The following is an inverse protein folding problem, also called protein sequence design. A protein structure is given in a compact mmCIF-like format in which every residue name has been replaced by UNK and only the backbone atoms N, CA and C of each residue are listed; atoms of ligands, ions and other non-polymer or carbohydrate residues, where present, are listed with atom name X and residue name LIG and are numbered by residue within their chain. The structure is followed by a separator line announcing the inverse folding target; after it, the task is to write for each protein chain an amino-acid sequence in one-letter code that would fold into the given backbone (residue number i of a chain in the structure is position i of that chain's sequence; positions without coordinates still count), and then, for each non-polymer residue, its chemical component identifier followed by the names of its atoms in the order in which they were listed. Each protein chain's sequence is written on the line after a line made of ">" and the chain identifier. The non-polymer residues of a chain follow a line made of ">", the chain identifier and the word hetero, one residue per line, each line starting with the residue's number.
data_IF_128838391927
#
_entry.id   IF_128838391927
#
_cell.length_a   1.000
_cell.length_b   1.000
_cell.length_c   1.000
_cell.angle_alpha   90.00
_cell.angle_beta   90.00
_cell.angle_gamma   90.00
#
_symmetry.space_group_name_H-M   'P 1'
#
loop_
_entity.id
_entity.type
_entity.pdbx_description
1 polymer ?
#
# COMPACT_ATOMS: atom_id res chain seq x y z
N UNK A 1 24.07 27.04 4.45
CA UNK A 1 23.97 25.59 3.74
C UNK A 1 22.60 25.42 3.08
N UNK A 2 22.46 25.00 1.87
CA UNK A 2 21.01 25.22 1.33
C UNK A 2 20.33 24.02 2.16
N UNK A 3 19.01 23.92 2.03
CA UNK A 3 18.42 23.11 2.62
C UNK A 3 18.24 21.68 1.50
N UNK A 4 19.02 20.34 2.51
CA UNK A 4 18.69 19.19 2.03
C UNK A 4 17.35 18.71 1.29
N UNK A 5 16.78 18.55 0.20
CA UNK A 5 14.95 18.18 0.25
C UNK A 5 15.27 16.99 -0.24
N UNK A 6 16.41 15.98 -0.61
CA UNK A 6 16.14 14.60 -1.72
C UNK A 6 16.95 13.98 -0.54
N UNK A 7 16.72 12.58 0.03
CA UNK A 7 17.88 11.27 0.03
C UNK A 7 17.66 9.95 -0.50
N UNK A 8 18.59 9.55 -1.34
CA UNK A 8 18.93 7.81 -1.58
C UNK A 8 17.95 6.84 -0.38
N UNK A 9 17.86 5.94 -0.60
CA UNK A 9 17.98 4.89 0.45
C UNK A 9 18.77 4.45 1.01
N UNK A 10 20.30 4.77 0.06
CA UNK A 10 21.15 4.09 0.85
C UNK A 10 21.84 5.32 1.97
N UNK A 11 21.59 6.60 1.58
CA UNK A 11 22.25 7.77 2.68
C UNK A 11 21.39 8.32 3.81
N UNK A 12 20.11 7.61 3.77
CA UNK A 12 18.95 8.02 4.54
C UNK A 12 19.24 7.76 5.68
N UNK A 13 20.31 6.03 6.32
CA UNK A 13 20.91 5.81 7.81
C UNK A 13 21.90 6.68 8.11
N UNK A 14 22.56 7.09 7.16
CA UNK A 14 23.36 8.06 7.38
C UNK A 14 23.61 8.75 8.16
N UNK A 15 22.93 9.90 6.85
CA UNK A 15 22.90 11.04 7.35
C UNK A 15 21.77 11.35 8.39
N UNK A 16 21.14 10.94 9.40
CA UNK A 16 20.82 11.03 10.75
C UNK A 16 21.12 10.35 11.39
N UNK A 17 22.50 9.70 11.57
CA UNK A 17 23.02 8.65 11.91
C UNK A 17 22.03 7.28 12.89
N UNK A 18 21.42 6.70 12.25
CA UNK A 18 20.44 5.84 12.46
C UNK A 18 19.13 6.27 13.70
N UNK A 19 18.96 7.45 13.89
CA UNK A 19 18.36 8.19 14.45
C UNK A 19 16.61 7.75 14.05
N UNK A 20 15.70 6.71 14.28
CA UNK A 20 14.52 6.36 13.96
C UNK A 20 13.90 7.50 14.21
N UNK A 21 13.88 8.14 15.12
CA UNK A 21 12.53 9.85 15.02
C UNK A 21 12.62 10.75 14.06
N UNK A 22 14.26 11.13 13.96
CA UNK A 22 14.55 12.21 13.09
C UNK A 22 13.87 11.26 11.62
N UNK A 23 14.88 10.49 11.22
CA UNK A 23 14.52 9.50 9.84
C UNK A 23 13.01 9.49 9.61
N UNK A 24 11.70 9.17 10.21
CA UNK A 24 10.67 8.93 10.38
C UNK A 24 10.09 10.80 9.70
N UNK A 25 10.37 11.72 10.80
CA UNK A 25 9.81 12.93 10.61
C UNK A 25 10.66 13.85 9.33
N UNK A 26 11.74 13.47 8.69
CA UNK A 26 12.48 14.15 7.50
C UNK A 26 12.00 12.96 6.38
N UNK A 27 12.10 11.47 6.64
CA UNK A 27 11.94 10.75 5.32
C UNK A 27 10.57 10.62 5.46
N UNK A 28 9.77 10.17 6.10
CA UNK A 28 8.32 10.37 6.40
C UNK A 28 8.71 8.27 7.06
N UNK A 29 7.42 7.74 7.71
CA UNK A 29 7.68 6.31 8.14
C UNK A 29 8.19 5.35 7.10
N UNK A 30 7.77 5.18 5.69
CA UNK A 30 7.88 4.35 4.45
C UNK A 30 9.87 4.83 3.78
N UNK A 31 9.71 5.84 3.90
CA UNK A 31 11.35 6.90 3.49
C UNK A 31 12.21 5.96 4.21
N UNK A 32 12.12 5.94 5.56
CA UNK A 32 12.75 5.66 6.77
C UNK A 32 12.87 4.02 6.99
N UNK A 33 11.61 3.17 6.36
CA UNK A 33 12.14 1.99 6.61
C UNK A 33 12.72 1.43 5.63
N UNK A 34 12.58 2.00 4.19
CA UNK A 34 13.00 1.76 3.01
C UNK A 34 14.83 2.15 2.99
N UNK A 35 15.36 3.12 4.10
CA UNK A 35 16.87 3.12 4.28
C UNK A 35 17.20 2.16 5.33
N UNK A 36 16.48 2.25 5.95
CA UNK A 36 16.96 1.35 7.11
C UNK A 36 16.92 -0.26 6.46
N UNK A 37 16.24 -0.64 5.85
CA UNK A 37 16.23 -2.15 5.27
C UNK A 37 17.51 -2.16 3.70
N UNK A 38 17.79 -0.89 3.70
CA UNK A 38 18.75 -0.52 2.59
C UNK A 38 20.24 -1.12 3.29
N UNK A 39 20.23 -0.25 4.29
CA UNK A 39 21.54 -0.28 5.23
C UNK A 39 21.82 -1.80 5.83
N UNK A 40 20.42 -2.53 6.02
CA UNK A 40 20.82 -3.41 6.85
C UNK A 40 21.10 -4.88 5.57
N UNK A 41 20.93 -3.92 4.85
CA UNK A 41 21.24 -5.21 3.19
C UNK A 41 20.36 -6.24 2.80
N UNK A 42 18.99 -5.38 2.69
CA UNK A 42 17.85 -6.36 2.43
C UNK A 42 17.63 -6.21 0.92
N UNK A 43 17.24 -6.84 0.25
CA UNK A 43 17.07 -6.34 -1.48
C UNK A 43 16.00 -5.71 -1.81
N UNK A 44 16.30 -4.10 -1.34
CA UNK A 44 15.09 -3.16 -1.77
C UNK A 44 15.19 -2.41 -3.20
N UNK A 45 14.93 -2.47 -4.01
CA UNK A 45 14.78 -1.57 -5.16
C UNK A 45 15.22 -0.49 -4.53
N UNK A 46 16.12 0.49 -5.62
CA UNK A 46 16.89 1.63 -5.82
C UNK A 46 15.67 2.47 -5.33
N UNK A 47 15.45 3.40 -5.27
CA UNK A 47 15.07 4.50 -4.87
C UNK A 47 15.61 6.11 -4.30
N UNK A 48 15.15 6.77 -4.18
CA UNK A 48 14.91 8.39 -3.41
C UNK A 48 13.63 9.13 -2.95
N UNK A 49 14.20 9.64 -1.51
CA UNK A 49 12.81 10.30 -1.11
C UNK A 49 12.62 11.29 -1.05
N UNK A 50 12.19 12.55 -1.09
CA UNK A 50 11.83 13.44 -1.27
C UNK A 50 10.91 13.90 0.07
N UNK A 51 11.33 14.68 0.57
CA UNK A 51 11.50 14.87 2.30
C UNK A 51 9.88 15.32 2.55
N UNK A 52 9.22 15.69 4.36
CA UNK A 52 8.25 16.20 4.76
C UNK A 52 8.28 17.55 4.23
N UNK A 53 9.38 18.12 4.58
CA UNK A 53 9.84 19.49 4.53
C UNK A 53 9.84 19.95 2.91
N UNK A 54 9.82 18.84 1.97
CA UNK A 54 9.69 19.55 0.79
C UNK A 54 7.97 19.39 0.33
N UNK A 55 7.59 18.81 1.09
CA UNK A 55 5.99 18.80 0.66
C UNK A 55 4.98 20.27 1.65
N UNK A 56 5.98 20.97 3.05
CA UNK A 56 5.51 22.18 3.89
C UNK A 56 5.86 22.87 2.69
N UNK A 57 7.61 23.05 1.93
CA UNK A 57 7.76 23.86 1.20
C UNK A 57 6.22 24.41 -0.19
N UNK A 58 6.01 23.11 -0.70
CA UNK A 58 5.33 23.18 -1.94
C UNK A 58 3.48 23.85 -1.71
N UNK A 59 3.27 23.39 0.23
CA UNK A 59 2.37 24.40 0.38
C UNK A 59 2.53 25.76 0.81
N UNK A 60 3.54 26.17 1.04
CA UNK A 60 4.16 27.74 1.53
C UNK A 60 4.17 28.65 -0.11
N UNK A 61 4.77 27.66 -1.34
CA UNK A 61 4.58 28.32 -2.72
C UNK A 61 3.86 27.99 -3.21
N UNK A 62 1.85 28.13 -2.93
CA UNK A 62 1.14 28.10 -3.59
C UNK A 62 0.68 26.42 -4.28
N UNK A 63 1.16 25.87 -3.75
CA UNK A 63 0.76 23.83 -4.37
C UNK A 63 2.08 24.17 -5.00
N UNK A 64 3.14 24.71 -5.32
CA UNK A 64 3.65 24.51 -6.56
C UNK A 64 5.17 24.11 -5.83
N UNK A 65 5.85 23.02 -6.75
CA UNK A 65 7.13 23.01 -6.65
C UNK A 65 8.19 23.61 -7.19
N UNK A 66 8.87 24.11 -6.70
CA UNK A 66 9.99 25.37 -6.81
C UNK A 66 11.03 25.02 -7.68
N UNK A 67 11.43 25.62 -8.69
CA UNK A 67 12.89 24.89 -9.51
C UNK A 67 13.71 24.43 -8.71
N UNK A 68 14.68 24.89 -7.49
CA UNK A 68 15.48 24.21 -6.93
C UNK A 68 14.97 22.49 -6.64
N UNK A 69 13.97 22.16 -6.20
CA UNK A 69 13.34 21.29 -5.55
C UNK A 69 13.48 19.69 -6.48
N UNK A 70 12.42 21.03 -7.77
CA UNK A 70 12.39 20.03 -9.36
C UNK A 70 14.23 19.74 -9.82
N UNK A 71 14.69 21.00 -9.99
CA UNK A 71 16.29 20.15 -10.30
C UNK A 71 16.52 19.15 -9.63
N UNK A 72 16.58 19.18 -8.31
CA UNK A 72 17.04 17.89 -7.49
C UNK A 72 16.63 16.68 -7.71
N UNK A 73 14.88 17.13 -8.05
CA UNK A 73 14.60 15.39 -8.34
C UNK A 73 15.14 14.78 -9.55
N UNK A 74 15.17 15.75 -10.79
CA UNK A 74 15.96 15.47 -12.24
C UNK A 74 17.27 14.83 -12.13
N UNK A 75 17.93 15.62 -10.78
CA UNK A 75 19.45 14.87 -10.52
C UNK A 75 19.68 13.80 -10.00
N UNK A 76 18.50 13.22 -8.56
CA UNK A 76 18.10 11.74 -8.10
C UNK A 76 17.73 11.28 -9.46
N UNK A 77 16.54 11.14 -10.46
CA UNK A 77 16.61 10.46 -11.05
C UNK A 77 17.60 9.93 -12.25
N UNK A 78 18.64 11.06 -12.76
CA UNK A 78 20.06 10.67 -13.12
C UNK A 78 20.95 9.70 -12.18
N UNK A 79 20.76 9.95 -11.11
CA UNK A 79 21.63 9.34 -10.17
C UNK A 79 20.72 7.64 -10.13
N UNK A 80 19.81 7.59 -9.97
CA UNK A 80 18.79 6.62 -10.07
C UNK A 80 18.84 5.41 -11.61
N UNK A 81 19.07 6.25 -11.95
CA UNK A 81 19.16 5.65 -13.45
C UNK A 81 20.86 4.67 -14.27
N UNK A 82 22.21 5.60 -12.82
CA UNK A 82 23.35 5.10 -13.25
C UNK A 82 23.32 4.02 -12.06
N UNK A 83 22.56 4.13 -11.31
CA UNK A 83 22.15 2.95 -9.66
C UNK A 83 21.84 1.07 -10.69
N UNK A 84 20.76 1.66 -11.81
CA UNK A 84 20.36 0.61 -12.04
C UNK A 84 20.58 0.20 -13.73
N UNK A 85 21.33 1.05 -14.42
CA UNK A 85 22.23 0.49 -15.14
C UNK A 85 20.62 0.94 -16.25
N UNK A 86 19.45 1.32 -15.96
CA UNK A 86 18.25 1.54 -16.73
C UNK A 86 18.28 3.12 -17.19
N UNK A 87 17.25 4.11 -18.01
CA UNK A 87 17.05 4.68 -18.42
C UNK A 87 15.42 5.49 -18.33
N UNK A 88 15.55 6.50 -17.92
CA UNK A 88 13.87 6.91 -17.70
C UNK A 88 13.51 7.15 -18.81
N UNK A 89 12.20 7.14 -19.25
CA UNK A 89 11.71 7.60 -20.88
C UNK A 89 12.83 6.33 -21.86
N UNK A 90 13.41 5.67 -21.65
CA UNK A 90 14.25 5.03 -22.90
C UNK A 90 13.30 3.91 -23.72
N UNK A 91 13.77 4.17 -24.98
CA UNK A 91 12.99 2.67 -25.32
C UNK A 91 13.53 1.38 -25.09
N UNK A 92 15.03 1.42 -25.42
CA UNK A 92 15.66 0.25 -25.40
C UNK A 92 15.47 -0.38 -23.60
N UNK A 93 15.80 0.24 -22.98
CA UNK A 93 15.87 -0.09 -21.32
C UNK A 93 15.26 0.58 -20.69
N UNK A 94 13.78 0.99 -20.24
CA UNK A 94 13.22 1.93 -19.52
C UNK A 94 13.05 1.78 -17.95
N UNK A 95 13.82 2.63 -17.52
CA UNK A 95 13.47 3.26 -16.29
C UNK A 95 11.75 2.79 -15.61
N UNK A 96 11.07 2.14 -15.38
CA UNK A 96 10.32 2.90 -14.45
C UNK A 96 9.97 2.51 -12.88
N UNK A 97 8.91 3.50 -12.53
CA UNK A 97 9.41 3.88 -11.12
C UNK A 97 7.66 4.29 -10.76
N UNK A 98 7.74 3.92 -9.49
CA UNK A 98 6.60 4.26 -8.44
C UNK A 98 7.03 5.45 -7.87
N UNK A 99 5.62 6.56 -7.72
CA UNK A 99 5.87 7.55 -6.96
C UNK A 99 4.83 6.99 -5.31
N UNK A 100 5.59 6.96 -4.20
CA UNK A 100 4.84 6.38 -2.96
C UNK A 100 4.44 7.41 -2.17
N UNK A 101 3.33 7.96 -1.36
CA UNK A 101 3.32 8.79 -0.03
C UNK A 101 4.24 8.41 0.92
N UNK A 102 4.65 9.10 2.16
CA UNK A 102 5.16 8.53 3.19
C UNK A 102 4.95 9.17 3.93
N UNK A 103 3.79 9.55 4.55
CA UNK A 103 3.81 10.26 6.25
C UNK A 103 4.74 10.33 7.24
N UNK A 104 5.16 10.85 8.64
CA UNK A 104 5.52 9.87 9.53
C UNK A 104 4.56 9.28 10.06
N UNK A 105 3.23 8.91 10.10
CA UNK A 105 2.74 7.87 10.79
C UNK A 105 2.30 7.47 9.45
N UNK A 106 2.00 5.69 9.79
CA UNK A 106 0.83 4.93 8.74
C UNK A 106 -0.64 5.37 8.44
N UNK A 107 -0.86 6.23 7.50
CA UNK A 107 -1.90 6.79 7.13
C UNK A 107 -2.67 5.05 5.81
N UNK A 108 -3.36 4.23 6.11
CA UNK A 108 -3.48 3.04 5.25
C UNK A 108 -3.87 3.42 4.19
N UNK A 109 -3.68 3.62 2.79
CA UNK A 109 -5.28 4.05 2.10
C UNK A 109 -5.67 5.35 1.84
N UNK A 110 -4.87 6.37 2.63
CA UNK A 110 -5.60 7.62 2.77
C UNK A 110 -4.60 8.19 2.07
N UNK A 111 -3.57 8.43 1.02
CA UNK A 111 -2.71 8.87 0.56
C UNK A 111 -2.84 8.59 -1.03
N UNK A 112 -2.37 8.77 -1.90
CA UNK A 112 -2.34 8.23 -3.18
C UNK A 112 -0.59 7.77 -4.23
N UNK A 113 -0.77 6.86 -4.74
CA UNK A 113 0.29 5.77 -5.36
C UNK A 113 0.21 5.64 -6.72
N UNK A 114 1.14 6.36 -6.99
CA UNK A 114 1.42 6.04 -8.72
C UNK A 114 2.26 4.91 -9.25
N UNK A 115 2.00 3.63 -10.03
CA UNK A 115 3.02 2.65 -10.41
C UNK A 115 3.45 2.86 -11.91
N UNK A 116 4.21 2.17 -12.19
CA UNK A 116 4.79 1.80 -13.50
C UNK A 116 4.69 3.47 -14.43
N UNK A 117 5.49 4.58 -13.63
CA UNK A 117 5.98 5.85 -14.52
C UNK A 117 6.79 5.84 -14.97
N UNK A 118 7.07 6.37 -16.11
CA UNK A 118 8.07 6.53 -16.75
C UNK A 118 7.09 5.93 -18.27
N UNK A 119 6.39 5.00 -18.12
CA UNK A 119 6.24 4.46 -19.74
C UNK A 119 4.93 5.43 -20.79
N UNK A 120 5.72 5.59 -22.10
CA UNK A 120 5.10 6.24 -22.98
C UNK A 120 4.32 5.11 -24.01
N UNK A 121 3.81 5.73 -25.16
CA UNK A 121 4.05 5.09 -26.50
C UNK A 121 5.24 4.28 -27.23
N UNK A 122 6.59 4.79 -26.82
CA UNK A 122 7.09 4.12 -27.05
C UNK A 122 8.08 3.41 -26.35
N UNK A 123 8.18 3.83 -24.98
CA UNK A 123 8.86 3.15 -23.61
C UNK A 123 7.88 1.51 -23.47
N UNK A 124 6.53 1.52 -24.07
CA UNK A 124 5.84 0.09 -23.54
C UNK A 124 6.07 -0.62 -24.48
N UNK A 125 6.49 -0.55 -25.95
CA UNK A 125 6.89 -1.30 -27.17
C UNK A 125 8.06 -1.62 -26.59
N UNK A 126 9.35 -0.72 -26.12
CA UNK A 126 10.55 -1.44 -25.57
C UNK A 126 10.29 -2.21 -24.91
N UNK A 127 9.64 -2.00 -23.40
CA UNK A 127 9.36 -3.12 -22.62
C UNK A 127 8.75 -4.44 -23.14
N UNK A 128 8.05 -4.42 -24.22
CA UNK A 128 7.38 -5.63 -24.33
C UNK A 128 8.48 -6.40 -25.44
N UNK A 129 9.31 -6.21 -25.65
CA UNK A 129 10.39 -6.51 -26.65
C UNK A 129 11.71 -6.75 -25.49
N UNK A 130 11.69 -5.87 -24.95
CA UNK A 130 12.68 -6.33 -23.65
C UNK A 130 12.20 -7.66 -23.25
N UNK A 131 11.15 -7.88 -22.49
CA UNK A 131 10.69 -9.27 -21.49
C UNK A 131 10.27 -9.99 -22.40
N UNK A 132 10.25 -10.14 -24.17
CA UNK A 132 9.72 -11.08 -24.99
C UNK A 132 8.07 -10.97 -24.05
N UNK A 133 7.41 -10.10 -23.50
CA UNK A 133 5.94 -10.21 -23.02
C UNK A 133 5.21 -9.39 -23.49
N UNK A 134 4.03 -8.88 -24.64
CA UNK A 134 3.62 -7.50 -24.89
C UNK A 134 2.31 -7.41 -24.19
N UNK A 135 1.85 -8.94 -23.40
CA UNK A 135 0.87 -9.09 -22.75
C UNK A 135 1.33 -8.01 -21.09
N UNK A 136 2.45 -8.62 -20.83
CA UNK A 136 2.51 -7.42 -19.27
C UNK A 136 3.23 -6.34 -19.27
N UNK A 137 3.74 -5.84 -20.68
CA UNK A 137 4.26 -4.04 -20.46
C UNK A 137 2.55 -3.40 -21.01
N UNK A 138 1.63 -3.96 -21.46
CA UNK A 138 0.60 -3.59 -21.72
C UNK A 138 -0.35 -3.61 -20.55
N UNK A 139 -0.29 -4.14 -19.97
CA UNK A 139 -0.84 -3.96 -18.56
C UNK A 139 -0.46 -3.20 -17.82
N UNK A 140 1.10 -3.21 -17.99
CA UNK A 140 1.56 -2.16 -16.86
C UNK A 140 1.06 -0.73 -17.45
N UNK A 141 0.88 -0.57 -19.07
CA UNK A 141 0.34 0.70 -19.58
C UNK A 141 -0.79 1.11 -19.44
N UNK A 142 -2.09 0.21 -19.35
CA UNK A 142 -3.53 0.48 -18.97
C UNK A 142 -3.22 0.81 -17.66
N UNK A 143 -2.56 0.37 -16.66
CA UNK A 143 -2.67 0.52 -15.58
C UNK A 143 -2.34 1.97 -14.87
N UNK A 144 -1.01 2.15 -15.52
CA UNK A 144 -0.53 3.40 -15.26
C UNK A 144 -1.15 4.26 -15.93
N UNK A 145 -1.95 4.18 -17.26
CA UNK A 145 -3.06 5.57 -17.81
C UNK A 145 -4.01 5.92 -16.47
N UNK A 146 -5.21 4.78 -16.35
CA UNK A 146 -5.61 4.75 -15.03
C UNK A 146 -5.31 5.21 -13.92
N UNK A 147 -4.18 4.52 -13.55
CA UNK A 147 -3.79 5.67 -11.78
C UNK A 147 -3.10 6.55 -12.28
N UNK A 148 -2.71 7.20 -13.19
CA UNK A 148 -2.39 8.02 -13.38
C UNK A 148 -3.47 9.76 -14.01
N UNK A 149 -4.49 8.89 -13.99
CA UNK A 149 -5.49 9.90 -14.88
C UNK A 149 -6.40 9.80 -13.43
N UNK A 150 -6.81 9.04 -12.67
CA UNK A 150 -7.46 8.81 -11.44
C UNK A 150 -6.60 9.95 -10.46
N UNK A 151 -5.79 9.57 -9.63
CA UNK A 151 -4.70 10.49 -9.14
C UNK A 151 -4.13 11.63 -9.09
N UNK A 152 -3.52 12.09 -10.52
CA UNK A 152 -3.11 12.76 -11.29
C UNK A 152 -4.28 14.54 -11.20
N UNK A 153 -4.90 13.43 -12.36
CA UNK A 153 -6.23 14.45 -13.04
C UNK A 153 -7.47 14.71 -12.25
N UNK A 154 -7.30 13.49 -11.21
CA UNK A 154 -8.73 13.83 -10.39
C UNK A 154 -10.06 13.04 -10.95
N UNK A 155 -9.90 12.35 -12.32
CA UNK A 155 -10.74 11.78 -13.51
C UNK A 155 -12.02 10.59 -12.48
N UNK A 156 -11.37 9.83 -11.36
CA UNK A 156 -12.25 8.74 -11.44
C UNK A 156 -11.86 7.74 -12.16
N UNK A 157 -11.89 6.70 -11.33
CA UNK A 157 -11.35 5.00 -11.72
C UNK A 157 -12.26 4.59 -12.43
N UNK A 158 -14.07 4.70 -11.95
CA UNK A 158 -15.26 4.15 -12.77
C UNK A 158 -14.98 4.03 -14.26
N UNK A 159 -14.48 5.24 -14.52
CA UNK A 159 -14.75 5.50 -16.50
C UNK A 159 -13.59 4.22 -16.57
N UNK A 160 -12.60 4.09 -16.41
CA UNK A 160 -11.92 3.10 -16.83
C UNK A 160 -12.23 0.95 -16.49
N UNK A 161 -12.54 1.19 -15.09
CA UNK A 161 -13.18 0.30 -14.90
C UNK A 161 -13.85 -0.46 -15.72
N UNK A 162 -15.13 0.65 -16.16
CA UNK A 162 -16.03 0.01 -16.95
C UNK A 162 -15.45 -0.24 -18.48
N UNK A 163 -14.66 0.56 -18.97
CA UNK A 163 -14.30 -0.59 -20.13
C UNK A 163 -13.49 -1.80 -20.06
N UNK A 164 -12.77 -1.79 -18.93
CA UNK A 164 -12.28 -2.74 -18.63
C UNK A 164 -13.42 -4.31 -18.63
N UNK A 165 -14.21 -3.87 -17.58
CA UNK A 165 -15.47 -4.74 -17.95
C UNK A 165 -16.40 -5.07 -18.99
N UNK A 166 -16.65 -4.01 -19.87
CA UNK A 166 -16.87 -4.36 -21.12
C UNK A 166 -16.04 -5.05 -21.82
N UNK A 167 -14.65 -4.80 -21.59
CA UNK A 167 -13.74 -5.76 -23.03
C UNK A 167 -13.91 -7.43 -22.18
N UNK A 168 -13.82 -7.25 -20.48
CA UNK A 168 -14.15 -8.73 -20.02
C UNK A 168 -15.44 -9.33 -20.27
N UNK A 169 -16.09 -9.08 -20.70
CA UNK A 169 -17.52 -9.46 -20.95
C UNK A 169 -17.89 -9.55 -22.69
N UNK A 170 -17.06 -8.64 -23.70
CA UNK A 170 -16.97 -8.61 -25.17
C UNK A 170 -16.21 -9.96 -25.19
N UNK A 171 -15.55 -10.23 -24.32
CA UNK A 171 -14.20 -11.44 -24.72
C UNK A 171 -15.36 -12.80 -23.94
N UNK A 172 -15.44 -12.95 -23.10
CA UNK A 172 -16.28 -13.81 -22.04
C UNK A 172 -14.84 -14.72 -20.97
N UNK A 173 -14.76 -13.51 -20.79
CA UNK A 173 -13.21 -13.53 -19.64
C UNK A 173 -13.85 -13.04 -18.02
N UNK A 174 -13.45 -13.51 -16.95
CA UNK A 174 -13.92 -13.02 -15.97
C UNK A 174 -12.70 -12.23 -15.09
N UNK A 175 -11.41 -12.55 -15.25
CA UNK A 175 -9.96 -11.58 -14.70
C UNK A 175 -9.78 -10.96 -15.97
N UNK A 176 -8.69 -10.42 -15.33
CA UNK A 176 -7.58 -9.22 -16.02
C UNK A 176 -6.70 -9.81 -16.77
N UNK A 177 -6.08 -10.92 -15.83
CA UNK A 177 -5.15 -11.62 -16.41
C UNK A 177 -5.26 -12.60 -17.21
N UNK A 178 -6.44 -12.90 -17.75
CA UNK A 178 -7.62 -13.59 -19.39
C UNK A 178 -7.13 -12.48 -20.23
N UNK A 179 -7.04 -11.17 -20.09
CA UNK A 179 -7.20 -10.59 -21.58
C UNK A 179 -5.57 -10.53 -21.78
N UNK A 180 -5.98 -10.92 -23.43
CA UNK A 180 -4.78 -10.95 -24.21
C UNK A 180 -3.86 -9.54 -24.11
N UNK A 181 -2.73 -9.46 -25.39
CA UNK A 181 -2.06 -8.18 -25.53
C UNK A 181 -2.60 -7.36 -26.36
N UNK A 182 -3.79 -7.63 -27.60
CA UNK A 182 -3.95 -7.40 -28.35
C UNK A 182 -5.27 -6.78 -27.21
N UNK A 183 -5.87 -7.18 -26.43
CA UNK A 183 -7.03 -6.62 -25.77
C UNK A 183 -6.74 -5.21 -24.71
N UNK A 184 -5.70 -5.99 -24.09
CA UNK A 184 -4.73 -4.26 -23.44
C UNK A 184 -4.44 -2.98 -24.11
N UNK A 185 -3.84 -3.83 -25.59
CA UNK A 185 -3.57 -2.24 -26.62
C UNK A 185 -4.59 -1.82 -27.15
N UNK A 186 -5.81 -2.39 -27.51
CA UNK A 186 -7.43 -1.30 -27.49
C UNK A 186 -7.77 -0.66 -25.92
N UNK A 187 -7.78 -1.77 -25.15
CA UNK A 187 -7.72 -0.48 -23.67
C UNK A 187 -6.90 0.57 -23.58
N UNK A 188 -5.90 0.17 -23.71
CA UNK A 188 -4.58 1.20 -23.70
C UNK A 188 -4.98 2.60 -24.83
N UNK A 189 -5.33 2.40 -25.73
CA UNK A 189 -6.58 3.07 -27.04
C UNK A 189 -7.73 4.13 -26.26
N UNK A 190 -8.47 3.04 -25.81
CA UNK A 190 -9.90 3.79 -25.31
C UNK A 190 -9.57 4.29 -23.79
N UNK A 191 -8.16 4.13 -23.05
CA UNK A 191 -8.34 4.86 -22.12
C UNK A 191 -7.69 6.41 -22.36
N UNK A 192 -6.93 6.52 -22.90
CA UNK A 192 -6.60 7.37 -23.90
C UNK A 192 -7.22 8.82 -24.59
N UNK A 193 -8.44 8.09 -24.79
CA UNK A 193 -9.72 8.50 -25.72
C UNK A 193 -10.61 9.05 -24.39
N UNK A 194 -10.30 8.70 -23.47
CA UNK A 194 -11.24 9.17 -22.52
C UNK A 194 -10.48 10.40 -21.90
N UNK A 195 -8.85 10.19 -21.34
CA UNK A 195 -8.09 11.26 -20.92
C UNK A 195 -8.17 13.01 -21.47
N UNK A 196 -8.33 12.28 -23.16
CA UNK A 196 -8.23 13.31 -24.22
C UNK A 196 -9.83 13.88 -24.12
N UNK A 197 -11.06 13.32 -23.78
CA UNK A 197 -12.20 13.94 -23.72
C UNK A 197 -12.06 14.37 -22.52
N UNK A 198 -11.64 14.12 -21.36
CA UNK A 198 -12.28 14.49 -19.91
C UNK A 198 -11.16 15.68 -19.64
N UNK A 199 -9.63 15.88 -20.18
CA UNK A 199 -8.56 16.58 -20.11
C UNK A 199 -8.83 18.22 -21.10
N UNK A 200 -9.48 17.15 -22.38
CA UNK A 200 -8.84 18.12 -23.54
C UNK A 200 -7.62 18.54 -24.24
N UNK A 201 -6.28 17.57 -23.12
CA UNK A 201 -4.93 17.13 -23.85
C UNK A 201 -4.90 15.66 -23.65
N UNK A 202 -3.63 15.35 -24.92
CA UNK A 202 -3.30 14.38 -24.96
C UNK A 202 -2.57 13.56 -23.39
N UNK A 203 -2.59 12.87 -23.10
CA UNK A 203 -1.87 11.74 -22.56
C UNK A 203 -0.65 11.90 -22.21
N UNK A 204 0.42 12.84 -21.18
CA UNK A 204 1.45 12.95 -20.91
C UNK A 204 2.78 11.54 -21.73
N UNK A 205 3.11 12.11 -22.76
CA UNK A 205 4.15 11.26 -23.21
C UNK A 205 5.67 11.89 -22.45
N UNK A 206 5.88 12.73 -21.69
CA UNK A 206 7.33 13.31 -21.53
C UNK A 206 7.24 12.77 -20.03
N UNK A 207 8.34 11.61 -19.68
CA UNK A 207 8.61 10.96 -18.39
C UNK A 207 8.60 11.99 -17.46
N UNK A 208 8.80 12.86 -17.44
CA UNK A 208 9.60 14.01 -16.52
C UNK A 208 8.46 15.07 -16.38
N UNK A 209 7.69 15.08 -17.41
CA UNK A 209 6.51 15.23 -16.57
C UNK A 209 5.42 15.19 -15.80
N UNK A 210 5.22 13.63 -16.32
CA UNK A 210 4.74 12.35 -16.17
C UNK A 210 4.95 12.65 -13.65
N UNK A 211 6.77 12.58 -13.97
CA UNK A 211 7.00 12.47 -12.36
C UNK A 211 6.87 13.59 -12.06
N UNK A 212 7.02 14.94 -12.36
CA UNK A 212 6.46 16.02 -11.49
C UNK A 212 5.11 16.33 -11.39
N UNK A 213 4.10 15.84 -11.74
CA UNK A 213 2.61 15.37 -12.04
C UNK A 213 2.68 14.72 -10.58
N UNK A 214 2.81 13.23 -10.73
CA UNK A 214 2.53 12.92 -9.71
C UNK A 214 3.05 13.01 -8.31
N UNK A 215 4.63 13.34 -8.11
CA UNK A 215 5.15 13.94 -6.93
C UNK A 215 3.91 15.10 -6.26
N UNK A 216 3.48 16.28 -7.53
CA UNK A 216 2.42 17.22 -7.48
C UNK A 216 0.98 16.22 -6.51
N UNK A 217 0.90 15.35 -7.10
CA UNK A 217 -0.44 14.67 -6.50
C UNK A 217 -0.22 14.09 -5.43
N UNK A 218 0.93 13.62 -5.09
CA UNK A 218 1.15 13.09 -4.02
C UNK A 218 1.03 13.94 -2.77
N UNK A 219 1.84 14.90 -2.57
CA UNK A 219 1.99 16.05 -2.40
C UNK A 219 0.54 16.47 -1.83
N UNK A 220 -0.85 16.74 -2.47
CA UNK A 220 -1.81 17.30 -3.04
C UNK A 220 -2.38 16.24 -2.19
N UNK A 221 -2.22 14.86 -2.08
CA UNK A 221 -3.33 13.92 -1.53
C UNK A 221 -3.09 14.17 0.20
N UNK A 222 -2.18 14.49 1.07
CA UNK A 222 -2.18 14.99 2.45
C UNK A 222 -3.24 16.06 2.56
N UNK A 223 -3.98 16.70 1.82
CA UNK A 223 -5.00 17.50 2.44
C UNK A 223 -6.48 17.17 1.12
N UNK A 224 -5.88 15.73 1.50
CA UNK A 224 -7.89 15.35 0.74
C UNK A 224 -8.12 14.87 1.61
N UNK A 225 -9.88 14.97 1.76
CA UNK A 225 -10.67 14.68 2.58
C UNK A 225 -10.50 13.75 3.37
N UNK A 226 -10.23 12.59 2.40
CA UNK A 226 -10.37 11.11 3.64
C UNK A 226 -9.22 11.09 4.29
N UNK A 227 -7.48 11.32 4.13
CA UNK A 227 -6.63 12.25 4.89
C UNK A 227 -6.91 13.18 5.97
N UNK A 228 -7.83 13.87 5.74
CA UNK A 228 -8.11 15.00 6.78
C UNK A 228 -8.88 13.89 7.61
N UNK A 229 -9.97 13.43 7.36
CA UNK A 229 -10.57 13.17 8.30
C UNK A 229 -9.92 11.70 9.55
N UNK A 230 -8.70 11.25 8.57
CA UNK A 230 -7.82 10.11 9.34
C UNK A 230 -6.75 10.72 10.07
N UNK A 231 -6.65 11.87 9.68
CA UNK A 231 -5.04 12.53 10.66
C UNK A 231 -5.95 13.25 11.89
N UNK A 232 -7.43 13.92 12.00
CA UNK A 232 -8.21 14.16 12.73
C UNK A 232 -8.40 13.20 14.28
N UNK A 233 -9.12 11.96 13.43
CA UNK A 233 -9.35 10.67 13.80
C UNK A 233 -8.24 10.10 14.95
N UNK A 234 -6.85 10.59 14.44
CA UNK A 234 -5.69 10.27 15.02
C UNK A 234 -4.72 10.98 15.41
N UNK A 235 -5.21 12.26 15.80
CA UNK A 235 -4.08 13.25 16.15
C UNK A 235 -3.29 13.53 15.51
N UNK A 236 -2.89 13.48 14.32
CA UNK A 236 -1.66 13.72 13.27
C UNK A 236 -2.06 15.18 13.09
N UNK A 237 -1.12 15.97 13.29
CA UNK A 237 -0.60 17.55 12.99
C UNK A 237 -0.79 17.65 11.34
N UNK A 238 -1.37 18.75 11.14
CA UNK A 238 -1.24 19.25 9.59
C UNK A 238 -0.22 19.37 8.63
N UNK A 239 0.89 20.13 9.80
CA UNK A 239 2.29 20.62 9.16
C UNK A 239 3.28 19.78 9.39
N UNK A 240 2.65 18.37 9.64
CA UNK A 240 3.76 17.07 9.18
C UNK A 240 4.00 17.46 7.78
N UNK A 241 3.08 17.26 7.03
CA UNK A 241 2.80 16.82 5.44
C UNK A 241 3.65 15.12 5.30
N UNK A 242 3.88 15.01 4.11
CA UNK A 242 4.29 14.11 3.91
C UNK A 242 5.29 13.94 2.95
N UNK A 243 6.21 12.89 3.23
CA UNK A 243 7.30 12.45 2.27
C UNK A 243 6.84 11.76 0.70
N UNK A 244 7.73 11.69 -0.09
CA UNK A 244 7.02 10.59 -1.41
C UNK A 244 8.75 10.51 -1.76
N UNK A 245 8.35 8.90 -1.72
CA UNK A 245 9.35 7.67 -2.10
C UNK A 245 9.01 7.17 -3.69
N UNK A 246 10.25 7.59 -4.92
CA UNK A 246 10.10 7.60 -5.60
C UNK A 246 11.57 6.49 -6.43
N UNK A 247 10.99 5.29 -6.09
CA UNK A 247 11.86 3.87 -6.41
C UNK A 247 11.12 2.68 -7.48
N UNK A 248 12.61 2.08 -8.14
CA UNK A 248 12.42 1.55 -9.11
C UNK A 248 11.26 0.61 -8.69
N UNK A 249 10.88 0.02 -10.23
CA UNK A 249 9.58 -0.98 -10.34
C UNK A 249 10.48 -2.35 -10.00
N UNK A 250 9.77 -3.03 -9.05
CA UNK A 250 9.60 -4.52 -9.29
C UNK A 250 8.64 -5.42 -9.66
N UNK A 251 8.24 -6.06 -10.73
CA UNK A 251 7.59 -6.48 -11.37
C UNK A 251 6.37 -8.02 -10.46
N UNK A 252 5.54 -7.92 -10.13
CA UNK A 252 4.93 -9.27 -9.28
C UNK A 252 4.18 -9.77 -10.52
N UNK A 253 4.10 -8.64 -11.62
CA UNK A 253 2.96 -9.38 -12.76
C UNK A 253 3.85 -9.83 -14.22
N UNK A 254 5.01 -9.83 -13.95
CA UNK A 254 6.03 -10.39 -15.40
C UNK A 254 5.83 -11.92 -15.07
N UNK A 255 4.73 -12.66 -15.07
CA UNK A 255 4.63 -14.62 -15.30
C UNK A 255 4.59 -15.06 -13.99
N UNK A 256 4.58 -16.15 -14.24
CA UNK A 256 4.19 -17.62 -13.58
C UNK A 256 5.44 -17.21 -11.94
N UNK A 257 6.40 -17.25 -12.38
CA UNK A 257 7.75 -16.79 -11.85
C UNK A 257 7.85 -15.70 -10.68
N UNK A 258 6.78 -15.06 -10.62
CA UNK A 258 6.42 -13.14 -10.59
C UNK A 258 5.32 -13.53 -9.74
N UNK A 259 5.77 -12.71 -8.42
CA UNK A 259 3.98 -12.21 -7.89
C UNK A 259 4.61 -11.25 -6.68
N UNK A 260 3.26 -11.05 -5.84
CA UNK A 260 3.57 -9.59 -4.69
C UNK A 260 2.60 -10.46 -3.66
N UNK A 261 3.17 -10.18 -2.35
CA UNK A 261 2.45 -9.92 -1.01
C UNK A 261 3.01 -9.43 -0.10
N UNK A 262 1.44 -9.36 1.23
CA UNK A 262 1.88 -8.40 2.69
C UNK A 262 1.91 -9.88 3.67
N UNK A 263 3.04 -9.72 4.14
CA UNK A 263 3.09 -10.66 5.78
C UNK A 263 3.23 -10.23 6.73
N UNK A 264 3.36 -11.00 7.48
CA UNK A 264 3.60 -10.51 9.33
C UNK A 264 4.49 -11.44 9.85
N UNK A 265 5.59 -11.27 10.67
CA UNK A 265 6.61 -12.10 11.42
C UNK A 265 5.75 -12.74 12.33
N UNK A 266 4.55 -12.53 12.42
CA UNK A 266 3.71 -12.97 13.74
C UNK A 266 1.96 -12.50 13.53
N UNK A 267 1.09 -13.46 13.94
CA UNK A 267 -0.06 -13.78 13.61
C UNK A 267 -0.94 -12.42 14.53
N UNK A 268 -1.55 -11.33 13.71
CA UNK A 268 -1.64 -10.10 14.19
C UNK A 268 -3.11 -9.85 14.90
N UNK A 269 -3.79 -11.17 14.66
CA UNK A 269 -5.00 -11.00 15.37
C UNK A 269 -4.68 -11.60 16.90
N UNK A 270 -3.68 -12.80 16.81
CA UNK A 270 -3.56 -13.74 18.09
C UNK A 270 -1.72 -13.39 18.79
N UNK A 271 -1.44 -13.16 18.15
CA UNK A 271 0.32 -12.63 18.62
C UNK A 271 1.61 -13.74 18.60
N UNK A 272 0.55 -15.05 18.19
CA UNK A 272 1.54 -16.08 17.84
C UNK A 272 2.65 -15.92 17.14
N UNK A 273 3.78 -16.84 17.58
CA UNK A 273 5.04 -16.68 16.64
C UNK A 273 4.47 -17.68 15.49
N UNK A 274 4.08 -17.21 14.23
CA UNK A 274 3.96 -17.45 12.94
C UNK A 274 3.90 -16.67 11.31
N UNK A 275 4.89 -16.75 10.63
CA UNK A 275 4.70 -16.46 9.63
C UNK A 275 2.87 -15.91 9.32
N UNK A 276 2.72 -15.17 8.95
CA UNK A 276 1.10 -14.73 8.92
C UNK A 276 1.53 -13.65 7.32
N UNK A 277 0.47 -14.39 6.49
CA UNK A 277 0.44 -13.60 5.15
C UNK A 277 -0.46 -14.42 3.77
N UNK A 278 -0.53 -13.13 2.99
CA UNK A 278 -1.06 -13.45 1.81
C UNK A 278 -0.02 -13.36 0.23
N UNK A 279 -0.11 -14.06 -0.76
CA UNK A 279 0.56 -13.21 -2.19
C UNK A 279 -0.44 -13.54 -3.19
N UNK A 280 -0.08 -13.07 -4.10
CA UNK A 280 -0.43 -13.87 -5.62
C UNK A 280 0.78 -13.60 -6.61
N UNK A 281 0.31 -14.59 -7.29
CA UNK A 281 1.07 -15.32 -8.43
C UNK A 281 0.14 -14.23 -9.75
N UNK A 282 1.88 -13.79 -10.45
CA UNK A 282 1.24 -12.80 -11.98
C UNK A 282 0.26 -11.70 -10.96
N UNK A 283 0.95 -10.79 -10.38
CA UNK A 283 -0.16 -9.79 -9.61
C UNK A 283 0.79 -8.57 -9.07
N UNK A 284 0.18 -6.89 -9.49
CA UNK A 284 0.86 -6.19 -8.77
C UNK A 284 0.67 -6.12 -7.40
N UNK A 285 1.37 -5.06 -6.38
CA UNK A 285 0.73 -5.18 -5.15
C UNK A 285 -0.87 -4.59 -4.72
N UNK A 286 -1.35 -3.63 -5.38
CA UNK A 286 -2.71 -3.43 -5.40
C UNK A 286 -3.52 -4.09 -5.94
N UNK A 287 -3.73 -5.55 -6.53
CA UNK A 287 -4.53 -6.67 -7.04
C UNK A 287 -4.69 -7.77 -5.45
N UNK A 288 -3.50 -7.50 -4.54
CA UNK A 288 -3.43 -8.20 -2.88
C UNK A 288 -4.39 -7.53 -2.35
N UNK A 289 -4.49 -5.88 -2.46
CA UNK A 289 -5.12 -5.31 -1.21
C UNK A 289 -6.55 -4.81 -1.76
N UNK A 290 -7.15 -5.12 -2.93
CA UNK A 290 -8.31 -4.36 -3.70
C UNK A 290 -8.96 -5.79 -3.61
N UNK A 291 -8.73 -6.91 -3.47
CA UNK A 291 -9.65 -8.20 -3.34
C UNK A 291 -10.20 -8.88 -4.54
N UNK A 292 -9.88 -8.38 -5.74
CA UNK A 292 -11.01 -9.06 -6.69
C UNK A 292 -10.05 -10.59 -7.38
N UNK A 293 -9.16 -10.56 -6.31
CA UNK A 293 -8.64 -12.07 -6.87
C UNK A 293 -8.26 -12.78 -5.53
N UNK A 294 -8.80 -13.81 -5.02
CA UNK A 294 -8.38 -14.08 -3.94
C UNK A 294 -7.02 -14.79 -3.45
N UNK A 295 -5.51 -13.99 -2.63
CA UNK A 295 -4.76 -14.45 -2.27
C UNK A 295 -4.56 -16.12 -1.90
N UNK A 296 -3.18 -16.59 -1.87
CA UNK A 296 -2.85 -17.48 -1.59
C UNK A 296 -2.28 -17.23 0.04
N UNK A 297 -2.18 -18.03 0.79
CA UNK A 297 -1.56 -17.78 2.31
C UNK A 297 0.08 -18.48 1.92
N UNK A 298 1.07 -17.76 2.71
CA UNK A 298 2.07 -17.08 2.56
C UNK A 298 3.25 -18.95 2.45
N UNK A 299 2.62 -19.61 3.66
CA UNK A 299 2.43 -21.09 3.57
C UNK A 299 2.62 -21.74 2.23
N UNK A 300 1.98 -21.24 1.29
CA UNK A 300 1.81 -22.25 -0.17
C UNK A 300 3.05 -21.62 -0.88
N UNK A 301 3.81 -20.85 -0.87
CA UNK A 301 5.14 -19.66 -1.05
C UNK A 301 6.04 -21.29 -1.36
N UNK A 302 6.46 -21.70 -0.58
CA UNK A 302 7.15 -22.92 0.21
C UNK A 302 7.00 -23.68 -0.70
N UNK A 303 5.72 -24.09 -1.31
CA UNK A 303 5.50 -25.26 -2.22
C UNK A 303 6.06 -24.79 -3.66
N UNK A 304 5.22 -23.64 -4.00
CA UNK A 304 5.77 -22.97 -5.32
C UNK A 304 6.98 -22.46 -5.67
N UNK A 305 7.73 -21.70 -4.53
CA UNK A 305 9.04 -21.04 -4.78
C UNK A 305 9.71 -21.26 -3.03
N UNK A 306 10.34 -22.42 -2.90
CA UNK A 306 10.75 -22.64 -1.60
C UNK A 306 12.01 -22.22 -1.17
N UNK A 307 12.97 -21.59 -2.57
CA UNK A 307 14.04 -20.59 -2.41
C UNK A 307 13.95 -19.26 -2.14
N UNK A 308 13.13 -18.72 -2.82
CA UNK A 308 12.21 -17.60 -2.11
C UNK A 308 11.67 -17.44 -0.90
N UNK A 309 11.10 -18.39 -0.59
CA UNK A 309 10.28 -18.82 0.93
C UNK A 309 11.19 -18.49 1.64
N UNK A 310 12.10 -19.53 2.23
CA UNK A 310 13.18 -19.63 2.77
C UNK A 310 14.16 -18.12 2.84
N UNK A 311 14.22 -17.38 1.86
CA UNK A 311 14.70 -16.06 1.84
C UNK A 311 14.13 -15.33 2.47
N UNK A 312 12.48 -15.16 2.46
CA UNK A 312 11.83 -14.40 2.96
C UNK A 312 11.90 -15.11 4.46
N UNK A 313 12.01 -15.95 4.89
CA UNK A 313 11.45 -16.48 6.31
C UNK A 313 13.23 -15.77 7.22
N UNK A 314 13.96 -15.53 6.27
CA UNK A 314 15.09 -15.16 6.70
C UNK A 314 15.38 -14.10 7.14
N UNK A 315 14.97 -13.13 5.76
CA UNK A 315 14.42 -11.79 5.69
C UNK A 315 13.51 -11.07 7.29
N UNK A 316 12.28 -11.69 7.00
CA UNK A 316 11.45 -11.38 8.53
C UNK A 316 12.23 -11.74 9.58
N UNK A 317 12.79 -12.81 9.62
CA UNK A 317 13.35 -13.26 11.18
C UNK A 317 14.44 -11.98 11.58
N UNK A 318 15.36 -11.54 10.63
CA UNK A 318 16.44 -10.75 10.78
C UNK A 318 15.62 -8.76 10.94
N UNK A 319 14.53 -8.70 10.38
CA UNK A 319 13.64 -7.53 10.68
C UNK A 319 12.90 -7.45 11.48
N UNK A 320 12.38 -8.72 12.13
CA UNK A 320 12.10 -8.52 13.75
C UNK A 320 12.94 -8.54 14.66
N UNK A 321 14.17 -9.31 14.83
CA UNK A 321 15.31 -8.78 15.56
C UNK A 321 15.73 -7.32 15.54
N UNK A 322 15.39 -7.03 14.32
CA UNK A 322 16.10 -5.48 13.98
C UNK A 322 15.27 -4.59 14.80
N UNK A 323 14.21 -4.52 14.13
CA UNK A 323 13.16 -3.55 14.47
C UNK A 323 12.85 -4.04 16.24
N UNK A 324 13.24 -5.01 16.84
CA UNK A 324 12.57 -5.75 18.47
C UNK A 324 11.57 -5.70 18.66
N UNK A 325 10.39 -5.93 17.36
CA UNK A 325 9.21 -5.78 17.25
C UNK A 325 8.08 -6.77 16.35
N UNK A 326 6.78 -7.04 16.13
CA UNK A 326 6.64 -7.63 15.21
C UNK A 326 6.50 -6.61 13.40
N UNK A 327 6.63 -7.04 12.54
CA UNK A 327 7.07 -6.53 11.69
C UNK A 327 5.60 -6.93 10.36
N UNK A 328 4.73 -5.98 9.56
CA UNK A 328 4.11 -5.45 8.67
C UNK A 328 5.18 -5.74 7.45
N UNK A 329 5.02 -6.27 6.56
CA UNK A 329 6.17 -6.44 5.03
C UNK A 329 5.19 -6.72 4.21
N UNK A 330 5.80 -5.62 2.86
CA UNK A 330 5.18 -5.51 1.28
C UNK A 330 7.12 -6.40 0.92
N UNK A 331 6.38 -6.96 -0.33
CA UNK A 331 7.39 -7.57 -1.02
C UNK A 331 6.82 -8.27 -2.30
N UNK A 332 7.21 -8.35 -2.95
CA UNK A 332 7.45 -8.30 -4.39
C UNK A 332 8.49 -9.47 -4.90
N UNK A 333 8.15 -10.82 -5.90
CA UNK A 333 8.88 -11.33 -6.54
C UNK A 333 8.69 -11.41 -8.26
N UNK A 334 10.04 -11.02 -8.71
CA UNK A 334 10.14 -10.84 -10.13
C UNK A 334 11.30 -11.68 -10.67
N UNK A 335 10.32 -12.65 -11.25
CA UNK A 335 11.24 -13.82 -11.71
C UNK A 335 12.36 -14.43 -11.14
N UNK A 336 11.32 -14.96 -9.81
CA UNK A 336 11.70 -16.07 -8.77
C UNK A 336 13.03 -15.13 -7.80
N UNK A 337 13.01 -13.58 -8.32
CA UNK A 337 13.82 -13.08 -7.46
C UNK A 337 13.21 -11.67 -6.60
N UNK A 338 13.29 -11.81 -5.03
CA UNK A 338 12.77 -11.52 -4.20
C UNK A 338 13.21 -10.05 -3.52
N UNK A 339 12.82 -9.24 -3.28
CA UNK A 339 12.53 -7.73 -3.70
C UNK A 339 11.31 -7.30 -1.97
N UNK A 340 12.02 -6.32 -0.96
CA UNK A 340 11.27 -6.17 0.35
C UNK A 340 10.71 -4.57 -0.21
N UNK A 341 9.20 -3.84 -0.57
CA UNK A 341 8.95 -2.80 -0.70
C UNK A 341 9.27 -1.82 0.48
N UNK A 342 8.62 -2.77 1.09
CA UNK A 342 7.94 -1.85 2.85
C UNK A 342 8.01 -2.71 4.05
N UNK A 343 8.52 -2.11 4.46
CA UNK A 343 8.38 -3.10 6.39
C UNK A 343 8.04 -1.80 7.54
N UNK A 344 6.74 -1.89 8.19
CA UNK A 344 6.86 -1.39 9.40
C UNK A 344 6.49 -1.90 10.74
N UNK A 345 6.47 -1.96 12.05
CA UNK A 345 5.81 -1.97 12.72
C UNK A 345 4.29 -2.67 12.95
N UNK A 346 3.90 -3.90 12.84
CA UNK A 346 2.78 -4.51 12.37
C UNK A 346 1.63 -4.05 13.35
N UNK A 347 0.21 -3.34 12.64
CA UNK A 347 -0.43 -3.45 13.32
C UNK A 347 -1.49 -4.57 13.79
N UNK A 348 -1.94 -4.21 14.90
CA UNK A 348 -2.12 -5.48 15.89
C UNK A 348 -3.39 -5.66 16.95
N UNK A 349 -4.03 -6.27 17.34
CA UNK A 349 -5.49 -6.68 18.20
C UNK A 349 -4.78 -6.41 19.22
N UNK A 350 -5.61 -5.64 20.56
CA UNK A 350 -5.36 -5.40 21.53
C UNK A 350 -4.25 -6.77 22.34
N UNK A 351 -5.32 -7.90 22.03
CA UNK A 351 -4.66 -9.18 22.69
C UNK A 351 -3.22 -10.16 22.13
N UNK A 352 -3.31 -9.66 20.53
CA UNK A 352 -1.90 -9.80 20.07
C UNK A 352 -0.81 -8.32 20.84
N UNK A 353 -0.95 -7.10 20.94
CA UNK A 353 -0.03 -6.95 21.53
C UNK A 353 0.34 -7.30 22.63
N UNK A 354 -0.73 -7.45 23.37
CA UNK A 354 -0.09 -8.50 24.90
C UNK A 354 0.51 -9.50 24.75
N UNK A 355 0.01 -10.18 23.65
CA UNK A 355 1.19 -11.60 23.61
C UNK A 355 2.04 -11.70 23.45
N UNK A 356 2.47 -10.38 22.66
CA UNK A 356 3.41 -10.35 21.44
C UNK A 356 4.79 -9.57 22.58
N UNK A 357 4.24 -8.63 23.56
CA UNK A 357 4.96 -8.02 24.28
C UNK A 357 5.55 -9.17 25.41
N UNK A 358 4.42 -9.83 25.92
CA UNK A 358 5.35 -10.88 26.88
C UNK A 358 6.59 -11.62 25.96
N UNK A 359 6.25 -12.33 25.16
CA UNK A 359 6.85 -13.14 24.23
C UNK A 359 7.91 -13.08 23.67
N UNK A 360 7.73 -11.54 23.31
CA UNK A 360 9.44 -10.73 23.06
C UNK A 360 10.42 -10.81 24.22
N UNK A 361 9.69 -10.61 25.47
CA UNK A 361 10.50 -10.43 27.27
C UNK A 361 11.11 -11.93 27.36
N UNK A 362 10.06 -12.91 27.08
CA UNK A 362 10.07 -14.23 27.37
C UNK A 362 11.71 -14.79 26.78
N UNK A 363 11.57 -14.24 25.33
CA UNK A 363 12.71 -14.57 23.77
C UNK A 363 13.31 -13.68 24.20
N UNK A 364 14.04 -13.06 25.43
CA UNK A 364 14.90 -11.84 25.68
C UNK A 364 15.17 -10.87 25.08
N UNK A 365 13.80 -10.50 23.89
CA UNK A 365 14.39 -9.38 22.83
C UNK A 365 14.02 -8.43 23.23
N UNK A 366 13.49 -8.39 24.15
CA UNK A 366 13.79 -7.14 25.04
C UNK A 366 13.12 -7.05 26.17
N UNK A 367 12.90 -6.26 26.92
CA UNK A 367 13.32 -6.04 28.64
C UNK A 367 11.26 -5.72 29.11
N UNK A 368 11.11 -6.09 30.21
CA UNK A 368 9.79 -5.76 31.25
C UNK A 368 9.42 -4.30 30.86
N UNK A 369 10.32 -3.49 30.95
CA UNK A 369 9.75 -1.79 31.43
C UNK A 369 9.67 -1.93 29.60
N UNK A 370 10.09 -2.20 28.67
CA UNK A 370 9.98 -1.63 27.22
C UNK A 370 8.23 -2.88 26.68
N UNK A 371 8.43 -3.77 27.11
CA UNK A 371 6.82 -4.49 26.92
C UNK A 371 5.77 -3.40 27.47
N UNK A 372 5.97 -3.14 28.38
CA UNK A 372 4.99 -2.35 29.62
C UNK A 372 4.75 -1.18 28.77
N UNK A 373 5.84 -0.44 28.04
CA UNK A 373 5.46 0.77 26.89
C UNK A 373 4.88 0.47 26.07
N UNK A 374 5.25 -0.42 25.43
CA UNK A 374 4.32 -1.20 24.15
C UNK A 374 2.90 -1.26 24.33
N UNK A 375 2.17 -1.32 25.38
CA UNK A 375 0.72 -2.29 25.61
C UNK A 375 0.27 -0.63 25.69
N UNK A 376 -0.23 0.14 25.03
CA UNK A 376 -1.17 0.82 24.96
C UNK A 376 -2.38 1.03 26.33
N UNK A 377 -2.62 1.84 27.17
CA UNK A 377 -3.84 1.85 27.83
C UNK A 377 -5.04 1.64 27.11
N UNK A 378 -5.57 2.22 26.08
CA UNK A 378 -6.76 2.21 25.45
C UNK A 378 -7.12 0.66 24.96
N UNK A 379 -5.73 -0.18 24.44
CA UNK A 379 -5.89 -1.56 24.35
C UNK A 379 -6.02 -2.80 25.23
N UNK A 380 -5.84 -2.52 26.68
CA UNK A 380 -6.31 -2.86 27.60
C UNK A 380 -7.93 -2.51 27.94
N UNK A 381 -8.38 -1.71 27.66
CA UNK A 381 -9.90 -1.03 28.05
C UNK A 381 -10.50 -2.19 26.60
N UNK A 382 -10.03 -2.69 25.52
CA UNK A 382 -10.23 -2.86 24.25
C UNK A 382 -10.89 -4.75 24.74
N UNK A 383 -9.57 -5.32 25.94
CA UNK A 383 -9.70 -6.38 26.31
C UNK A 383 -10.96 -6.88 27.49
N UNK A 384 -11.21 -5.92 28.06
CA UNK A 384 -12.63 -6.10 28.95
C UNK A 384 -13.77 -5.27 28.29
N UNK A 385 -14.27 -5.31 26.79
CA UNK A 385 -15.38 -5.21 26.27
C UNK A 385 -16.16 -6.25 26.67
N UNK A 386 -17.16 -6.18 26.39
CA UNK A 386 -18.52 -7.20 26.24
C UNK A 386 -17.74 -8.67 25.21
N UNK A 387 -17.93 -9.29 25.79
CA UNK A 387 -18.53 -10.51 24.51
C UNK A 387 -19.70 -11.12 24.47
N UNK A 388 -19.98 -11.87 23.15
CA UNK A 388 -21.21 -12.80 23.04
C UNK A 388 -21.27 -13.83 24.73
N UNK A 389 -22.17 -13.93 25.30
CA UNK A 389 -22.44 -15.06 26.27
C UNK A 389 -22.44 -16.61 25.45
N UNK A 390 -21.45 -17.42 25.87
CA UNK A 390 -20.83 -18.56 25.18
C UNK A 390 -21.81 -19.60 25.05
N UNK A 391 -23.06 -19.90 26.09
CA UNK A 391 -24.26 -20.21 25.44
C UNK A 391 -25.55 -19.42 24.27
N UNK A 392 -25.65 -18.65 24.18
CA UNK A 392 -26.02 -17.96 23.37
C UNK A 392 -25.62 -17.99 21.97
N UNK A 393 -24.23 -17.79 21.98
CA UNK A 393 -23.48 -17.93 20.87
C UNK A 393 -23.56 -19.70 20.19
N UNK A 394 -24.02 -20.59 21.02
CA UNK A 394 -23.69 -21.81 21.09
C UNK A 394 -25.45 -22.12 20.50
N UNK A 395 -26.02 -21.28 21.05
CA UNK A 395 -27.48 -21.89 20.87
C UNK A 395 -27.73 -20.83 19.40
N UNK A 396 -26.98 -20.41 19.09
CA UNK A 396 -27.65 -19.54 17.49
C UNK A 396 -27.35 -20.18 16.48
N UNK A 397 -28.22 -19.81 15.48
CA UNK A 397 -28.38 -20.82 14.16
C UNK A 397 -26.83 -19.71 12.80
N UNK A 398 -25.62 -20.62 12.83
CA UNK A 398 -24.64 -19.47 12.00
C UNK A 398 -25.89 -19.42 10.64
N UNK A 399 -25.81 -18.01 10.53
CA UNK A 399 -26.16 -17.94 8.55
C UNK A 399 -24.92 -18.23 7.64
N UNK A 400 -23.85 -17.46 8.14
CA UNK A 400 -22.55 -18.10 7.31
C UNK A 400 -21.46 -17.96 8.48
N UNK A 401 -19.98 -18.20 7.61
CA UNK A 401 -18.67 -18.13 7.94
C UNK A 401 -17.73 -17.33 7.68
N UNK A 402 -17.02 -16.85 8.14
CA UNK A 402 -16.54 -15.71 7.79
C UNK A 402 -14.78 -15.80 8.44
N UNK A 403 -13.76 -15.16 8.25
CA UNK A 403 -12.35 -14.88 8.39
C UNK A 403 -12.18 -14.12 9.07
N UNK A 404 -12.20 -14.55 10.90
CA UNK A 404 -11.82 -13.36 11.95
C UNK A 404 -10.71 -12.46 11.56
N UNK A 405 -10.50 -11.20 10.81
CA UNK A 405 -10.16 -10.02 10.94
C UNK A 405 -9.52 -9.43 11.71
N UNK A 406 -10.15 -9.37 13.09
CA UNK A 406 -10.62 -8.72 14.38
C UNK A 406 -11.17 -9.69 15.36
N UNK A 407 -10.55 -9.99 16.63
CA UNK A 407 -11.21 -10.42 17.51
C UNK A 407 -12.64 -9.09 18.35
N UNK A 408 -13.65 -9.80 18.70
CA UNK A 408 -14.48 -8.82 19.35
C UNK A 408 -16.11 -9.82 18.54
N UNK A 409 -17.35 -8.75 19.53
CA UNK A 409 -18.53 -9.22 19.18
C UNK A 409 -18.95 -8.40 18.89
N UNK A 410 -19.86 -7.72 17.65
CA UNK A 410 -20.89 -7.13 16.88
C UNK A 410 -22.02 -7.04 16.69
N UNK A 411 -23.09 -6.56 16.90
CA UNK A 411 -24.32 -6.58 17.14
C UNK A 411 -25.03 -5.12 16.61
N UNK A 412 -25.64 -5.17 15.50
CA UNK A 412 -26.36 -4.40 15.21
C UNK A 412 -27.32 -4.34 13.33
N UNK A 413 -27.38 -3.50 13.44
CA UNK A 413 -28.75 -3.38 11.99
C UNK A 413 -27.46 -3.42 10.83
N UNK A 414 -28.07 -4.38 9.96
CA UNK A 414 -26.68 -4.33 8.42
C UNK A 414 -27.40 -3.20 7.87
N UNK A 415 -26.06 -2.21 7.05
CA UNK A 415 -26.36 -1.41 6.34
C UNK A 415 -25.27 -1.71 4.98
N UNK A 416 -25.65 -1.12 4.37
CA UNK A 416 -24.81 -1.74 2.62
C UNK A 416 -23.54 -0.77 1.72
N UNK A 417 -24.22 0.45 2.76
CA UNK A 417 -22.79 1.49 1.98
C UNK A 417 -22.37 2.34 3.74
N UNK A 418 -21.78 3.17 3.20
CA UNK A 418 -21.14 3.92 4.42
C UNK A 418 -21.84 5.36 4.57
N UNK A 419 -22.55 5.64 3.65
CA UNK A 419 -23.39 6.98 3.78
C UNK A 419 -25.11 6.44 4.48
N UNK A 420 -24.96 5.57 4.53
CA UNK A 420 -26.16 4.83 4.84
C UNK A 420 -25.63 4.34 6.25
N UNK A 421 -24.56 4.26 7.14
CA UNK A 421 -24.01 3.61 8.24
C UNK A 421 -24.27 4.99 8.88
N UNK A 422 -23.87 6.38 8.06
CA UNK A 422 -23.28 7.71 8.59
C UNK A 422 -25.03 8.25 9.02
N UNK A 423 -26.03 8.16 8.16
CA UNK A 423 -27.12 8.82 8.27
C UNK A 423 -28.02 7.97 9.42
N UNK A 424 -27.84 6.51 9.26
CA UNK A 424 -28.96 6.17 10.33
C UNK A 424 -28.61 5.79 11.72
N UNK A 425 -27.17 6.14 11.46
CA UNK A 425 -26.67 6.00 13.15
C UNK A 425 -27.39 7.02 13.88
N UNK A 426 -27.76 8.49 13.22
CA UNK A 426 -28.38 9.61 13.52
C UNK A 426 -29.71 9.29 14.45
N UNK A 427 -30.09 8.62 13.82
CA UNK A 427 -31.68 7.38 14.55
C UNK A 427 -31.33 6.70 15.65
N UNK A 428 -31.95 6.66 16.75
CA UNK A 428 -31.87 5.86 18.11
C UNK A 428 -32.25 4.58 17.88
N UNK A 429 -33.33 3.94 16.69
CA UNK A 429 -33.56 3.13 16.00
C UNK A 429 -32.53 2.39 15.43
N UNK A 430 -31.64 2.52 15.12
CA UNK A 430 -30.13 2.48 14.22
C UNK A 430 -28.71 2.70 15.13
N UNK A 431 -28.91 2.96 16.35
CA UNK A 431 -27.45 3.52 16.55
C UNK A 431 -26.35 2.44 16.89
N UNK A 432 -27.27 1.44 16.06
CA UNK A 432 -26.07 0.29 15.96
C UNK A 432 -25.80 -0.63 14.65
N UNK A 433 -25.25 -0.04 13.94
CA UNK A 433 -25.24 -0.51 12.34
C UNK A 433 -23.95 -1.58 12.26
N UNK A 434 -24.00 -2.55 11.52
CA UNK A 434 -22.89 -3.61 11.15
C UNK A 434 -23.05 -3.07 9.32
N UNK A 435 -22.04 -2.63 8.81
CA UNK A 435 -21.70 -2.67 7.94
C UNK A 435 -21.54 -3.50 7.15
N UNK A 436 -22.01 -4.20 5.61
CA UNK A 436 -22.04 -4.87 5.09
C UNK A 436 -21.77 -4.88 3.33
N UNK A 437 -20.36 -4.90 2.62
CA UNK A 437 -19.90 -4.46 1.67
C UNK A 437 -19.36 -5.66 1.27
N UNK A 438 -19.40 -5.48 -0.70
CA UNK A 438 -18.66 -5.84 -1.17
C UNK A 438 -16.92 -6.36 -0.72
N UNK A 439 -16.53 -4.82 -0.54
CA UNK A 439 -15.22 -4.96 0.15
C UNK A 439 -14.96 -3.59 0.29
N UNK A 440 -14.78 -3.24 1.33
CA UNK A 440 -13.91 -1.51 1.65
C UNK A 440 -12.98 -0.58 0.65
N UNK A 441 -13.24 0.66 0.48
CA UNK A 441 -12.89 1.39 0.25
C UNK A 441 -11.64 2.58 0.82
N UNK A 442 -10.84 3.16 0.81
CA UNK A 442 -10.51 4.63 1.61
C UNK A 442 -11.93 5.92 1.89
N UNK A 443 -12.34 5.65 1.05
CA UNK A 443 -13.93 6.14 0.98
C UNK A 443 -14.87 6.07 2.05
N UNK A 444 -14.98 4.77 2.35
CA UNK A 444 -16.06 4.13 3.24
C UNK A 444 -15.32 5.06 4.64
N UNK A 445 -14.39 5.41 5.13
CA UNK A 445 -13.81 5.27 6.61
C UNK A 445 -14.84 5.64 7.39
N UNK A 446 -16.25 6.70 6.89
CA UNK A 446 -16.24 7.20 7.89
C UNK A 446 -17.69 6.01 8.29
N UNK A 447 -18.21 5.44 7.16
CA UNK A 447 -18.82 4.64 7.62
C UNK A 447 -18.70 3.38 8.58
N UNK A 448 -17.42 2.92 8.32
CA UNK A 448 -16.02 1.68 9.04
C UNK A 448 -16.41 2.69 10.73
N UNK A 449 -16.11 3.99 10.70
CA UNK A 449 -16.30 4.43 11.80
C UNK A 449 -17.07 4.47 12.86
N UNK A 450 -18.56 4.77 12.46
CA UNK A 450 -19.53 4.81 13.12
C UNK A 450 -20.21 3.12 13.50
N UNK A 451 -19.84 2.27 12.98
CA UNK A 451 -19.98 0.81 12.91
C UNK A 451 -20.04 -0.09 13.83
N UNK A 452 -20.69 -0.91 14.21
CA UNK A 452 -19.92 -1.98 15.27
C UNK A 452 -19.29 -3.05 14.56
N UNK A 453 -19.83 -3.08 13.74
CA UNK A 453 -18.81 -4.34 12.81
C UNK A 453 -18.59 -4.08 11.55
N UNK A 454 -17.63 -4.57 10.59
CA UNK A 454 -17.95 -4.44 9.08
C UNK A 454 -17.72 -6.40 8.83
N UNK A 455 -18.07 -6.34 8.00
CA UNK A 455 -18.02 -7.73 7.02
C UNK A 455 -18.02 -7.60 5.64
N UNK A 456 -17.09 -8.06 5.37
CA UNK A 456 -16.83 -8.22 3.57
C UNK A 456 -16.85 -9.42 3.04
N UNK A 457 -17.53 -9.32 1.69
CA UNK A 457 -17.63 -10.71 0.78
C UNK A 457 -16.83 -10.86 0.33
N UNK A 458 -15.45 -9.53 0.14
CA UNK A 458 -14.14 -10.36 -0.39
C UNK A 458 -13.07 -9.62 0.36
N UNK A 459 -12.09 -10.21 0.55
CA UNK A 459 -10.77 -9.97 0.65
C UNK A 459 -10.21 -10.85 2.17
N UNK A 460 -8.75 -10.72 2.05
CA UNK A 460 -8.29 -11.74 3.24
C UNK A 460 -8.12 -11.18 4.55
N UNK A 461 -7.18 -10.96 4.91
CA UNK A 461 -6.35 -10.85 6.48
C UNK A 461 -5.68 -9.67 6.37
N UNK A 462 -5.57 -8.77 5.19
CA UNK A 462 -4.38 -7.88 4.67
C UNK A 462 -5.12 -6.74 3.67
N UNK A 463 -6.15 -7.41 3.28
CA UNK A 463 -7.39 -6.71 2.89
C UNK A 463 -7.89 -5.11 3.69
N UNK A 464 -7.96 -4.16 2.84
CA UNK A 464 -8.28 -2.78 3.53
C UNK A 464 -9.24 -2.70 4.54
N UNK A 465 -10.55 -3.86 4.75
CA UNK A 465 -11.27 -3.78 5.73
C UNK A 465 -10.52 -4.33 6.67
N UNK A 466 -9.53 -5.72 6.35
CA UNK A 466 -8.51 -5.73 7.73
C UNK A 466 -7.74 -5.00 8.25
N UNK A 467 -7.01 -4.38 7.56
CA UNK A 467 -5.85 -3.23 8.16
C UNK A 467 -6.71 -2.33 8.87
N UNK A 468 -7.61 -1.44 8.47
CA UNK A 468 -8.02 -0.47 8.97
C UNK A 468 -8.85 -0.47 9.80
N UNK A 469 -9.83 -1.57 10.08
CA UNK A 469 -10.51 -1.36 11.18
C UNK A 469 -9.61 -2.12 12.18
N UNK A 470 -8.34 -3.14 12.29
CA UNK A 470 -7.97 -3.39 13.63
C UNK A 470 -7.11 -1.98 14.13
N UNK A 471 -6.97 -0.72 13.38
CA UNK A 471 -6.45 0.43 14.04
C UNK A 471 -7.70 1.25 14.29
N UNK A 472 -8.81 0.89 14.10
CA UNK A 472 -9.87 1.99 14.56
C UNK A 472 -10.42 1.28 15.90
#
# INVERSE_FOLDING_TARGET
>A
MSKKFLYLFKEGHEAFGGDQTTMKNILGGKGAGLAEMTHAGMPVPQGFTITTEACTQYYADNREINDEIKADIFKYMGILEEQTGKQFGSIDNPLLVSVRSGARQSMPGMMDTILNLGLNDQAVEGLAKKTDNPRFAYDCYRRFIQMYSDVVMELGKSFFEERIDAMKERKGVTLDVDLTADDLKELVKEFKEIYLEKQGEQFPQDPKEQLIGAVKAVFRSWDNPRANVYRKMNEIPYEWGTAVNVQQMAFGNSGMRSGTGVAFTRNPATGEKKLMGEYLINAQGEDVVAGIRTPSPISKLHEEMPEVYDQFVEIATRLENYYKDMQDMEFTIEDGKLFMLQTRNGKRTAQAALQIACDLVDEGVIDEKTAVLRVEPKQLDTLLHPQFDAAALKAAEAIGKGLAASPGSACGRVVFSAEDAEEKVKDDAWKKVVLVRLETSPEDIVGMQVSQGILTVRGGMTSHAAVVARGM
#
